data_IF_637038900003
#
_entry.id   IF_637038900003
#
_cell.length_a   1.000
_cell.length_b   1.000
_cell.length_c   1.000
_cell.angle_alpha   90.00
_cell.angle_beta   90.00
_cell.angle_gamma   90.00
#
_symmetry.space_group_name_H-M   'P 1'
#
loop_
_entity.id
_entity.type
_entity.pdbx_description
1 polymer ?
#
# COMPACT_ATOMS: atom_id res chain seq x y z
N UNK A 1 -28.79 12.21 -5.58
CA UNK A 1 -28.19 12.95 -5.76
C UNK A 1 -26.90 12.52 -4.90
N UNK A 2 -25.90 11.97 -5.09
CA UNK A 2 -25.10 10.64 -4.63
C UNK A 2 -24.03 11.98 -4.07
N UNK A 3 -23.74 12.68 -3.04
CA UNK A 3 -22.91 13.85 -2.74
C UNK A 3 -21.62 13.26 -3.09
N UNK A 4 -20.70 13.81 -3.63
CA UNK A 4 -19.28 13.55 -3.98
C UNK A 4 -18.46 13.91 -3.12
N UNK A 5 -18.49 13.97 -2.02
CA UNK A 5 -18.07 14.48 -1.01
C UNK A 5 -17.60 13.27 0.49
N UNK A 6 -17.21 12.52 0.15
CA UNK A 6 -16.84 11.64 1.33
C UNK A 6 -15.16 10.54 0.78
N UNK A 7 -15.05 10.25 0.12
CA UNK A 7 -13.90 9.58 -0.22
C UNK A 7 -12.68 10.54 0.67
N UNK A 8 -12.63 10.38 1.55
CA UNK A 8 -11.78 10.94 2.76
C UNK A 8 -11.14 9.34 3.73
N UNK A 9 -10.86 8.78 3.17
CA UNK A 9 -10.15 7.61 3.82
C UNK A 9 -9.24 6.66 3.09
N UNK A 10 -8.53 6.60 1.87
CA UNK A 10 -8.12 5.18 1.58
C UNK A 10 -8.16 4.04 3.00
N UNK A 11 -8.70 3.03 2.28
CA UNK A 11 -8.40 1.77 3.33
C UNK A 11 -6.86 1.88 3.65
N UNK A 12 -6.22 1.87 2.65
CA UNK A 12 -4.75 1.77 2.58
C UNK A 12 -4.45 2.66 3.24
N UNK A 13 -3.48 1.90 4.13
CA UNK A 13 -2.13 2.43 5.41
C UNK A 13 -1.17 1.78 5.15
N UNK A 14 0.01 2.69 5.32
CA UNK A 14 1.11 2.75 5.44
C UNK A 14 1.40 2.13 6.69
N UNK A 15 2.19 0.89 6.88
CA UNK A 15 2.58 -0.07 7.84
C UNK A 15 3.80 -0.08 8.24
N UNK A 16 4.54 0.42 9.31
CA UNK A 16 6.11 0.62 9.55
C UNK A 16 6.67 -1.09 10.46
N UNK A 17 7.12 -1.35 9.59
CA UNK A 17 8.04 -2.61 10.07
C UNK A 17 9.22 -2.44 10.18
N UNK A 18 9.73 -3.18 11.56
CA UNK A 18 11.27 -3.19 12.21
C UNK A 18 11.31 -4.26 12.23
N UNK A 19 12.37 -4.89 11.30
CA UNK A 19 12.90 -6.42 11.76
C UNK A 19 14.52 -5.78 12.15
N UNK A 20 15.06 -6.81 13.42
CA UNK A 20 16.35 -6.93 13.93
C UNK A 20 17.12 -8.33 13.06
N UNK A 21 18.22 -8.24 12.10
CA UNK A 21 18.58 -9.34 11.90
C UNK A 21 20.07 -9.32 12.02
N UNK A 22 20.62 -10.35 13.21
CA UNK A 22 22.58 -10.26 13.49
C UNK A 22 23.06 -8.74 13.83
N UNK A 23 21.82 -7.91 14.67
CA UNK A 23 22.26 -7.10 15.42
C UNK A 23 22.26 -5.44 14.92
N UNK A 24 21.25 -5.56 13.27
CA UNK A 24 21.20 -4.42 12.64
C UNK A 24 19.75 -4.42 12.24
N UNK A 25 19.62 -3.50 12.84
CA UNK A 25 17.74 -3.26 12.58
C UNK A 25 17.22 -2.52 11.69
N UNK A 26 16.48 -2.99 10.66
CA UNK A 26 16.36 -3.05 9.62
C UNK A 26 14.91 -2.19 9.42
N UNK A 27 14.41 -1.01 9.03
CA UNK A 27 12.84 -0.15 9.08
C UNK A 27 12.86 -0.39 7.64
N UNK A 28 11.19 -0.69 7.47
CA UNK A 28 10.93 -1.02 6.02
C UNK A 28 9.13 -0.28 6.17
N UNK A 29 8.41 0.11 5.14
CA UNK A 29 7.55 0.24 5.14
C UNK A 29 6.56 -0.93 4.32
N UNK A 30 4.97 -0.78 4.61
CA UNK A 30 4.60 -1.58 3.80
C UNK A 30 3.08 -0.50 3.37
N UNK A 31 2.19 -1.41 2.37
CA UNK A 31 0.86 -0.54 2.31
C UNK A 31 -0.23 -1.95 2.40
N UNK A 32 -1.08 -1.84 3.32
CA UNK A 32 -1.82 -2.35 3.56
C UNK A 32 -3.29 -1.74 3.27
N UNK A 33 -4.17 -2.73 2.39
CA UNK A 33 -5.40 -2.32 2.14
C UNK A 33 -6.43 -3.07 3.54
N UNK A 34 -7.26 -2.59 3.99
CA UNK A 34 -7.87 -2.79 5.38
C UNK A 34 -9.30 -3.85 4.82
N UNK A 35 -10.09 -3.30 3.67
CA UNK A 35 -11.04 -4.02 3.05
C UNK A 35 -10.86 -4.89 2.34
N UNK A 36 -10.06 -4.86 1.45
CA UNK A 36 -9.36 -6.70 1.11
C UNK A 36 -9.26 -7.30 2.22
N UNK A 37 -8.30 -6.60 2.74
CA UNK A 37 -7.56 -7.57 4.20
C UNK A 37 -6.13 -8.12 2.59
N UNK A 38 -5.49 -7.29 1.97
CA UNK A 38 -4.71 -7.42 1.39
C UNK A 38 -3.60 -5.98 1.24
N UNK A 39 -2.39 -6.87 1.12
CA UNK A 39 -1.06 -6.07 0.97
C UNK A 39 -0.71 -5.57 -0.40
N UNK A 40 -0.23 -4.01 -0.23
CA UNK A 40 0.14 -4.07 -2.00
C UNK A 40 1.49 -4.63 -2.27
N UNK A 41 1.15 -5.45 -3.56
CA UNK A 41 2.39 -6.44 -3.92
C UNK A 41 3.22 -5.18 -4.69
N UNK A 42 4.43 -5.75 -5.53
CA UNK A 42 4.97 -4.86 -6.14
C UNK A 42 4.55 -4.70 -8.08
N UNK A 43 3.71 -5.43 -8.35
CA UNK A 43 3.03 -5.53 -9.34
C UNK A 43 2.53 -4.28 -10.14
N UNK A 44 2.06 -3.85 -10.94
CA UNK A 44 1.26 -2.77 -11.50
C UNK A 44 0.14 -2.70 -11.35
N UNK A 45 -0.90 -1.10 -10.95
CA UNK A 45 -1.73 -1.48 -9.81
C UNK A 45 -3.12 -1.75 -10.90
N UNK A 46 -2.52 -2.25 -11.85
CA UNK A 46 -4.00 -2.47 -13.34
C UNK A 46 -3.94 -4.10 -13.27
N UNK A 47 -3.00 -4.95 -12.72
CA UNK A 47 -2.61 -6.16 -12.94
C UNK A 47 -3.81 -6.53 -11.86
N UNK A 48 -4.17 -7.96 -11.76
CA UNK A 48 -5.10 -8.87 -11.44
C UNK A 48 -4.30 -9.06 -10.08
N UNK A 49 -2.95 -9.17 -9.85
CA UNK A 49 -1.70 -9.35 -8.41
C UNK A 49 -1.46 -8.31 -8.02
N UNK A 50 -1.63 -6.65 -8.08
CA UNK A 50 -1.58 -5.82 -7.65
C UNK A 50 -1.43 -5.51 -6.29
N UNK A 51 -2.39 -6.31 -5.63
CA UNK A 51 -3.04 -6.46 -4.54
C UNK A 51 -2.86 -8.03 -4.33
N UNK A 52 -2.09 -8.39 -2.75
CA UNK A 52 -0.95 -9.39 -2.59
C UNK A 52 -1.43 -10.19 -0.87
N UNK A 53 -1.77 -11.46 -0.63
CA UNK A 53 -1.96 -11.84 1.04
C UNK A 53 -0.62 -12.49 1.13
N UNK A 54 0.50 -13.24 0.02
CA UNK A 54 1.54 -13.42 -0.04
C UNK A 54 2.92 -12.61 0.66
N UNK A 55 3.38 -12.76 1.78
CA UNK A 55 4.26 -12.37 2.81
C UNK A 55 5.63 -11.60 1.50
N UNK A 56 5.84 -13.00 0.73
CA UNK A 56 7.21 -13.19 -0.13
C UNK A 56 6.77 -12.01 -1.10
N UNK A 57 5.91 -11.60 -1.61
CA UNK A 57 5.09 -10.72 -3.16
C UNK A 57 4.31 -9.46 -2.38
N UNK A 58 5.26 -9.07 -0.95
CA UNK A 58 4.55 -7.72 -0.64
C UNK A 58 5.54 -6.81 -1.62
N UNK A 59 5.07 -5.40 -1.70
CA UNK A 59 6.02 -4.44 -1.94
C UNK A 59 6.47 -3.94 -0.42
N UNK A 60 7.70 -3.47 -0.13
CA UNK A 60 8.76 -3.11 0.69
C UNK A 60 9.05 -1.79 0.03
N UNK A 61 8.96 -0.78 0.95
CA UNK A 61 9.00 0.83 1.13
C UNK A 61 10.29 1.33 1.43
N UNK A 62 11.99 1.52 1.42
CA UNK A 62 12.81 1.59 2.13
C UNK A 62 12.58 3.22 3.46
N UNK A 63 12.14 3.98 2.63
CA UNK A 63 11.26 5.06 2.85
C UNK A 63 9.63 5.26 3.33
N UNK A 64 9.46 6.12 4.37
CA UNK A 64 7.96 6.85 4.19
C UNK A 64 7.60 7.14 2.94
N UNK A 65 8.92 7.97 2.74
CA UNK A 65 8.27 8.98 1.30
C UNK A 65 7.59 8.37 0.25
N UNK A 66 8.81 7.41 -0.19
CA UNK A 66 8.45 6.47 -1.08
C UNK A 66 6.98 5.54 -0.66
N UNK A 67 6.41 4.73 0.27
CA UNK A 67 5.17 4.56 0.61
C UNK A 67 4.34 5.54 0.33
N UNK A 68 4.50 6.96 0.79
CA UNK A 68 3.46 8.19 0.50
C UNK A 68 3.13 8.46 -0.76
N UNK A 69 3.91 8.08 -1.60
CA UNK A 69 4.09 8.36 -3.47
C UNK A 69 3.32 7.19 -3.93
N UNK A 70 3.66 5.79 -3.63
CA UNK A 70 2.75 4.95 -3.95
C UNK A 70 1.62 5.27 -3.57
N UNK A 71 1.31 5.26 -2.35
CA UNK A 71 -0.33 5.63 -2.17
C UNK A 71 -0.93 6.76 -2.60
N UNK A 72 -0.14 7.70 -3.01
CA UNK A 72 -0.70 8.98 -3.89
C UNK A 72 -0.97 7.91 -5.14
N UNK A 73 -0.31 7.37 -5.85
CA UNK A 73 -0.46 6.65 -7.34
C UNK A 73 -1.52 5.62 -6.99
N UNK A 74 -1.71 5.07 -5.73
CA UNK A 74 -2.82 4.34 -5.54
C UNK A 74 -4.44 4.93 -5.22
N UNK A 75 -4.69 6.12 -4.82
CA UNK A 75 -5.82 7.07 -4.77
C UNK A 75 -5.77 8.11 -6.31
N UNK A 76 -4.96 8.39 -6.68
CA UNK A 76 -5.12 8.52 -7.89
C UNK A 76 -5.76 7.55 -9.13
N UNK A 77 -4.95 5.93 -8.73
CA UNK A 77 -5.68 5.15 -9.70
C UNK A 77 -6.83 4.69 -9.59
N UNK A 78 -7.33 4.40 -8.38
CA UNK A 78 -9.17 4.75 -7.52
C UNK A 78 -9.68 5.90 -8.49
N UNK A 79 -9.34 6.84 -8.65
CA UNK A 79 -10.00 7.73 -8.74
C UNK A 79 -10.38 7.79 -10.44
N UNK A 80 -9.77 7.14 -11.08
CA UNK A 80 -9.92 7.64 -12.86
C UNK A 80 -10.16 6.05 -13.07
N UNK A 81 -10.43 5.16 -12.59
CA UNK A 81 -10.90 3.81 -12.42
C UNK A 81 -12.24 3.43 -11.51
N UNK A 82 -13.67 3.98 -12.12
CA UNK A 82 -14.45 3.67 -11.18
C UNK A 82 -15.55 2.03 -10.99
#
# INVERSE_FOLDING_TARGET
MIDRKDITNPDEKIVRVSTTIDKKTETFYMIWDRNLNYWRSNSPLGEYDAWTRDIARRATFETLKRAKRELSYIAQWRSETP
#
